data_IF_399289284449
#
_entry.id   IF_399289284449
#
_cell.length_a   1.000
_cell.length_b   1.000
_cell.length_c   1.000
_cell.angle_alpha   90.00
_cell.angle_beta   90.00
_cell.angle_gamma   90.00
#
_symmetry.space_group_name_H-M   'P 1'
#
loop_
_entity.id
_entity.type
_entity.pdbx_description
1 polymer ?
#
# COMPACT_ATOMS: atom_id res chain seq x y z
N UNK A 1 15.01 -17.94 -5.81
CA UNK A 1 14.51 -17.51 -4.77
C UNK A 1 15.84 -17.27 -3.84
N UNK A 2 16.21 -16.22 -3.38
CA UNK A 2 17.54 -16.40 -2.74
C UNK A 2 16.80 -15.96 -1.30
N UNK A 3 17.01 -16.70 -0.18
CA UNK A 3 16.53 -16.97 1.32
C UNK A 3 17.04 -16.00 1.90
N UNK A 4 16.18 -14.58 2.00
CA UNK A 4 16.00 -13.84 3.18
C UNK A 4 16.71 -12.32 3.19
N UNK A 5 16.98 -12.22 1.98
CA UNK A 5 17.67 -10.79 1.89
C UNK A 5 17.26 -9.79 2.55
N UNK A 6 16.88 -8.89 3.60
CA UNK A 6 15.85 -7.49 3.75
C UNK A 6 16.53 -6.66 2.90
N UNK A 7 15.16 -6.00 2.31
CA UNK A 7 15.74 -5.36 1.07
C UNK A 7 16.38 -3.89 1.37
N UNK A 8 16.07 -3.49 3.09
CA UNK A 8 16.79 -2.82 3.42
C UNK A 8 18.26 -2.75 4.30
N UNK A 9 18.49 -3.99 3.99
CA UNK A 9 19.70 -4.02 5.17
C UNK A 9 20.85 -3.20 4.76
N UNK A 10 21.32 -2.92 5.84
CA UNK A 10 22.80 -2.28 5.42
C UNK A 10 22.60 -0.94 4.72
N UNK A 11 21.74 -0.40 4.73
CA UNK A 11 21.51 0.69 4.03
C UNK A 11 20.62 1.86 4.95
N UNK A 12 20.83 3.27 5.09
CA UNK A 12 20.61 4.10 5.57
C UNK A 12 18.80 4.18 5.16
N UNK A 13 17.73 4.02 6.20
CA UNK A 13 16.57 3.95 5.71
C UNK A 13 15.78 5.39 6.64
N UNK A 14 16.98 6.43 7.15
CA UNK A 14 15.99 6.88 7.93
C UNK A 14 14.52 7.71 7.47
N UNK A 15 14.53 8.28 6.16
CA UNK A 15 13.92 8.69 5.69
C UNK A 15 12.49 7.89 5.66
N UNK A 16 13.07 6.60 4.78
CA UNK A 16 11.70 5.85 4.41
C UNK A 16 11.41 5.58 5.55
N UNK A 17 11.94 5.38 6.82
CA UNK A 17 11.49 5.03 8.07
C UNK A 17 10.28 5.69 8.44
N UNK A 18 10.73 7.57 8.67
CA UNK A 18 10.38 8.24 9.36
C UNK A 18 8.75 9.06 8.39
N UNK A 19 8.89 8.65 7.12
CA UNK A 19 7.94 8.94 6.14
C UNK A 19 6.95 8.02 6.45
N UNK A 20 6.70 7.14 6.60
CA UNK A 20 6.36 6.08 6.50
C UNK A 20 5.44 5.64 8.04
N UNK A 21 6.53 5.58 8.88
CA UNK A 21 5.66 5.87 10.57
C UNK A 21 5.19 7.01 11.45
N UNK A 22 4.57 7.81 10.59
CA UNK A 22 3.69 9.42 11.16
C UNK A 22 3.43 9.16 13.03
N UNK A 23 3.07 8.01 13.31
CA UNK A 23 3.09 7.61 14.49
C UNK A 23 3.94 7.38 15.25
N UNK A 24 3.82 8.48 16.85
CA UNK A 24 5.41 7.73 17.47
C UNK A 24 5.31 6.40 17.90
N UNK A 25 4.65 5.70 17.69
CA UNK A 25 4.68 4.12 18.21
C UNK A 25 5.96 3.48 17.92
N UNK A 26 6.58 3.45 16.71
CA UNK A 26 7.32 2.96 15.78
C UNK A 26 8.90 3.20 16.30
N UNK A 27 8.47 4.85 16.53
CA UNK A 27 10.21 5.26 17.10
C UNK A 27 10.13 4.59 18.66
N UNK A 28 9.44 4.84 19.52
CA UNK A 28 9.12 4.17 20.62
C UNK A 28 9.78 2.56 20.80
N UNK A 29 9.84 1.94 19.67
CA UNK A 29 10.69 0.49 19.56
C UNK A 29 12.05 0.71 19.41
N UNK A 30 12.41 1.88 18.49
CA UNK A 30 13.56 1.80 17.67
C UNK A 30 14.99 1.36 19.24
N UNK A 31 14.89 2.11 20.32
CA UNK A 31 15.81 2.03 21.60
C UNK A 31 16.26 0.56 21.81
N UNK A 32 15.09 -0.50 21.28
CA UNK A 32 15.55 -1.92 21.49
C UNK A 32 16.30 -2.52 20.76
N UNK A 33 16.27 -1.82 19.14
CA UNK A 33 17.40 -2.37 18.56
C UNK A 33 18.42 -1.47 18.15
N UNK A 34 18.55 -0.50 19.53
CA UNK A 34 19.91 -0.03 19.22
C UNK A 34 21.28 -0.94 18.75
N UNK A 35 22.81 -0.59 18.16
CA UNK A 35 23.48 -1.40 18.28
C UNK A 35 24.63 -0.35 18.58
N UNK A 36 25.19 0.64 17.82
CA UNK A 36 26.08 1.89 18.24
C UNK A 36 25.51 2.75 17.29
N UNK A 37 26.62 3.78 17.40
CA UNK A 37 25.79 4.92 16.60
C UNK A 37 26.74 5.07 15.23
N UNK A 38 26.19 5.81 13.65
CA UNK A 38 26.72 5.40 12.91
C UNK A 38 28.52 6.13 12.71
N UNK A 39 28.79 5.73 11.63
CA UNK A 39 30.50 6.18 11.73
C UNK A 39 30.80 7.21 10.97
N UNK A 40 29.42 7.64 9.93
CA UNK A 40 29.35 8.34 8.32
C UNK A 40 28.77 9.33 8.82
N UNK A 41 28.66 10.97 8.69
CA UNK A 41 27.18 11.27 8.95
C UNK A 41 26.38 11.34 7.19
N UNK A 42 25.05 11.60 7.67
CA UNK A 42 23.72 11.05 6.74
C UNK A 42 24.25 11.92 5.82
N UNK A 43 23.53 11.39 4.22
CA UNK A 43 23.44 12.65 3.60
C UNK A 43 22.51 12.54 3.36
N UNK A 44 21.43 13.48 3.41
CA UNK A 44 20.01 14.29 3.74
C UNK A 44 20.15 15.47 3.46
N UNK A 45 19.48 16.38 3.13
CA UNK A 45 19.17 18.07 2.98
C UNK A 45 18.17 18.58 4.62
N UNK A 46 17.62 17.18 5.24
CA UNK A 46 16.37 17.23 6.10
C UNK A 46 16.89 16.87 7.56
N UNK A 47 17.04 17.54 8.30
CA UNK A 47 17.21 17.21 9.43
C UNK A 47 16.00 16.51 10.06
N UNK A 48 16.33 15.46 11.27
CA UNK A 48 15.33 14.69 12.19
C UNK A 48 15.28 15.83 13.42
N UNK A 49 15.17 16.62 13.31
CA UNK A 49 15.79 17.51 15.08
C UNK A 49 14.58 18.04 15.51
N UNK A 50 13.97 17.78 16.74
CA UNK A 50 12.81 17.96 17.43
C UNK A 50 12.20 19.20 17.52
N UNK A 51 13.08 19.91 17.59
CA UNK A 51 12.46 21.50 16.93
C UNK A 51 12.42 22.19 15.48
N UNK A 52 13.36 20.74 14.93
CA UNK A 52 13.48 21.34 13.33
C UNK A 52 12.05 21.11 12.35
N UNK A 53 12.11 21.16 11.20
CA UNK A 53 10.81 21.06 9.90
C UNK A 53 10.02 19.53 9.81
N UNK A 54 10.85 18.81 9.83
CA UNK A 54 10.43 17.42 9.62
C UNK A 54 9.52 17.17 10.65
N UNK A 55 10.29 16.76 12.10
CA UNK A 55 9.48 16.93 13.50
C UNK A 55 7.82 17.59 13.65
N UNK A 56 8.53 18.85 13.07
CA UNK A 56 7.38 19.77 13.49
C UNK A 56 5.87 19.24 12.56
N UNK A 57 5.81 19.20 11.03
CA UNK A 57 5.52 18.47 10.14
C UNK A 57 4.91 17.19 10.55
N UNK A 58 5.69 16.40 10.68
CA UNK A 58 5.11 15.15 11.34
C UNK A 58 4.23 15.18 12.81
N UNK A 59 4.31 15.84 13.67
CA UNK A 59 3.44 16.21 14.87
C UNK A 59 2.13 16.75 14.41
N UNK A 60 1.97 17.68 13.51
CA UNK A 60 0.98 18.32 12.88
C UNK A 60 -0.12 17.49 12.24
N UNK A 61 0.62 16.67 11.23
CA UNK A 61 -0.17 15.75 10.20
C UNK A 61 -0.38 14.54 11.71
N UNK A 62 0.27 14.02 12.38
CA UNK A 62 -0.49 13.44 13.22
C UNK A 62 -1.39 13.72 14.13
N UNK A 63 -1.49 15.17 14.26
CA UNK A 63 -2.96 15.43 15.04
C UNK A 63 -4.38 15.61 14.19
N UNK A 64 -3.90 16.13 12.59
CA UNK A 64 -5.03 16.27 11.40
C UNK A 64 -5.39 14.87 11.26
N UNK A 65 -4.15 13.79 11.13
CA UNK A 65 -5.14 12.32 10.95
C UNK A 65 -5.98 11.86 11.71
N UNK A 66 -5.88 12.25 13.07
CA UNK A 66 -6.78 11.86 14.21
C UNK A 66 -8.28 11.87 13.93
N UNK A 67 -8.36 13.18 13.37
CA UNK A 67 -9.71 14.03 12.52
C UNK A 67 -10.24 13.20 11.81
N UNK A 68 -9.45 12.57 11.34
CA UNK A 68 -10.44 11.70 9.91
C UNK A 68 -11.35 10.44 10.40
N UNK A 69 -12.35 10.61 10.24
CA UNK A 69 -13.25 9.80 10.53
C UNK A 69 -12.94 8.29 9.94
N UNK A 70 -12.75 7.32 11.03
CA UNK A 70 -12.30 6.02 10.61
C UNK A 70 -13.28 5.18 9.49
N UNK A 71 -14.66 5.46 9.15
CA UNK A 71 -15.59 4.71 8.88
C UNK A 71 -15.14 4.79 6.91
N UNK A 72 -14.39 5.94 6.87
CA UNK A 72 -13.82 6.53 5.24
C UNK A 72 -12.84 5.32 4.67
N UNK A 73 -12.97 4.17 5.41
CA UNK A 73 -12.03 3.02 5.68
C UNK A 73 -12.68 1.89 4.41
N UNK A 74 -14.22 2.08 4.54
CA UNK A 74 -14.91 1.39 4.04
C UNK A 74 -15.13 1.90 2.35
N UNK A 75 -15.09 2.57 2.51
CA UNK A 75 -15.12 3.08 0.82
C UNK A 75 -14.10 2.46 -0.29
N UNK A 76 -12.68 2.09 0.59
CA UNK A 76 -12.13 1.79 -0.15
C UNK A 76 -12.37 0.17 -0.48
N UNK A 77 -13.12 -0.83 0.68
CA UNK A 77 -13.61 -1.79 0.35
C UNK A 77 -14.33 -2.27 -0.16
N UNK A 78 -15.67 -0.89 -0.41
CA UNK A 78 -16.52 -1.15 -1.34
C UNK A 78 -16.20 -0.75 -2.61
N UNK A 79 -15.25 0.21 -2.81
CA UNK A 79 -14.62 0.46 -4.75
C UNK A 79 -13.50 -1.38 -5.05
N UNK A 80 -13.18 -1.65 -3.90
CA UNK A 80 -12.42 -2.94 -4.32
C UNK A 80 -13.46 -3.95 -5.07
N UNK A 81 -14.21 -4.14 -3.92
CA UNK A 81 -15.02 -4.97 -3.58
C UNK A 81 -16.06 -5.03 -5.47
N UNK A 82 -16.35 -3.62 -5.44
CA UNK A 82 -16.93 -3.07 -6.82
C UNK A 82 -16.47 -3.60 -8.07
N UNK A 83 -15.12 -3.47 -7.96
CA UNK A 83 -14.04 -3.74 -8.83
C UNK A 83 -14.06 -4.80 -9.65
N UNK A 84 -14.01 -6.21 -8.52
CA UNK A 84 -14.08 -7.45 -8.20
C UNK A 84 -15.60 -8.09 -8.96
N UNK A 85 -16.25 -7.51 -8.59
CA UNK A 85 -17.84 -7.59 -8.89
C UNK A 85 -17.63 -7.50 -10.53
N UNK A 86 -17.17 -5.96 -11.24
CA UNK A 86 -16.99 -6.16 -11.93
C UNK A 86 -16.53 -6.59 -13.16
N UNK A 87 -15.62 -7.16 -12.53
CA UNK A 87 -14.43 -7.97 -13.23
C UNK A 87 -14.98 -9.13 -13.82
N UNK A 88 -15.92 -9.67 -12.55
CA UNK A 88 -16.35 -11.75 -12.95
C UNK A 88 -17.87 -11.11 -14.05
N UNK A 89 -18.55 -10.09 -13.87
CA UNK A 89 -19.52 -9.66 -14.38
C UNK A 89 -19.44 -9.28 -16.12
N UNK A 90 -18.54 -8.81 -16.18
CA UNK A 90 -17.66 -8.21 -17.44
C UNK A 90 -17.36 -9.59 -17.82
N UNK A 91 -16.50 -10.20 -17.33
CA UNK A 91 -15.87 -11.63 -18.19
C UNK A 91 -16.56 -12.40 -18.23
N UNK A 92 -17.35 -12.67 -17.16
CA UNK A 92 -18.86 -13.66 -17.92
C UNK A 92 -19.61 -13.36 -19.25
N UNK A 93 -19.96 -11.79 -19.26
CA UNK A 93 -20.69 -11.17 -20.58
C UNK A 93 -19.41 -11.53 -21.26
N UNK A 94 -18.43 -11.38 -21.63
CA UNK A 94 -17.93 -10.92 -22.94
C UNK A 94 -17.64 -12.77 -23.76
N UNK A 95 -17.55 -13.16 -22.30
CA UNK A 95 -17.39 -14.95 -23.03
C UNK A 95 -19.18 -15.66 -23.49
N UNK A 96 -20.05 -15.25 -23.01
CA UNK A 96 -21.87 -15.58 -22.92
C UNK A 96 -22.22 -14.69 -24.38
N UNK A 97 -21.91 -13.62 -24.67
CA UNK A 97 -22.59 -12.71 -25.28
C UNK A 97 -22.26 -13.37 -27.32
N UNK A 98 -23.24 -13.43 -28.11
CA UNK A 98 -22.66 -13.64 -29.13
C UNK A 98 -22.78 -12.40 -30.33
N UNK A 99 -22.94 -11.32 -29.66
CA UNK A 99 -22.64 -9.41 -30.35
C UNK A 99 -21.34 -9.19 -29.59
N UNK A 100 -20.46 -9.02 -31.27
CA UNK A 100 -19.72 -8.74 -31.70
C UNK A 100 -19.32 -7.62 -30.29
N UNK A 101 -20.11 -6.63 -30.69
CA UNK A 101 -19.67 -4.65 -29.59
C UNK A 101 -19.85 -5.22 -28.34
N UNK A 102 -20.97 -5.88 -28.13
CA UNK A 102 -21.21 -6.43 -26.15
C UNK A 102 -19.58 -7.01 -26.04
N UNK A 103 -19.28 -7.83 -26.96
CA UNK A 103 -17.95 -9.23 -26.31
C UNK A 103 -17.29 -7.72 -26.50
N UNK A 104 -16.40 -7.14 -27.34
CA UNK A 104 -15.46 -6.32 -27.14
C UNK A 104 -15.58 -5.85 -26.25
N UNK A 105 -16.64 -4.61 -26.23
CA UNK A 105 -17.00 -3.38 -24.78
C UNK A 105 -17.02 -4.55 -23.83
N UNK A 106 -16.96 -5.58 -23.45
CA UNK A 106 -17.49 -5.95 -21.79
C UNK A 106 -15.95 -6.47 -21.51
N UNK A 107 -15.44 -7.05 -22.59
CA UNK A 107 -13.93 -7.65 -22.56
C UNK A 107 -12.58 -6.61 -22.04
N UNK A 108 -12.76 -5.14 -22.49
CA UNK A 108 -11.78 -4.13 -22.25
C UNK A 108 -12.82 -3.46 -20.88
N UNK A 109 -13.73 -3.73 -20.24
CA UNK A 109 -14.33 -2.98 -18.89
C UNK A 109 -13.51 -4.26 -18.57
N UNK A 110 -13.71 -5.43 -18.57
CA UNK A 110 -13.15 -6.51 -17.42
C UNK A 110 -11.48 -6.09 -17.57
N UNK A 111 -10.65 -6.16 -18.75
CA UNK A 111 -9.24 -5.86 -18.00
C UNK A 111 -8.54 -4.46 -17.54
N UNK A 112 -9.65 -3.44 -17.87
CA UNK A 112 -9.59 -2.33 -16.81
C UNK A 112 -9.72 -2.51 -15.49
N UNK A 113 -10.77 -3.10 -15.38
CA UNK A 113 -11.37 -3.45 -13.78
C UNK A 113 -10.10 -4.24 -13.41
N UNK A 114 -9.34 -5.42 -13.78
CA UNK A 114 -8.56 -6.53 -13.33
C UNK A 114 -7.30 -5.69 -12.97
N UNK A 115 -6.83 -4.45 -14.10
CA UNK A 115 -6.09 -3.70 -13.96
C UNK A 115 -6.00 -2.64 -12.77
N UNK A 116 -6.83 -2.39 -12.31
CA UNK A 116 -7.33 -1.34 -11.15
C UNK A 116 -7.41 -2.03 -10.00
N UNK A 117 -8.27 -3.49 -10.07
CA UNK A 117 -8.16 -3.91 -8.72
C UNK A 117 -6.85 -4.49 -8.47
N UNK A 118 -6.29 -5.21 -9.17
CA UNK A 118 -4.59 -5.03 -9.10
C UNK A 118 -3.58 -4.68 -8.18
N UNK A 119 -4.11 -2.68 -8.59
CA UNK A 119 -3.04 -2.24 -7.70
C UNK A 119 -4.20 -1.68 -6.25
N UNK A 120 -5.68 -1.88 -6.48
CA UNK A 120 -6.03 -1.76 -5.21
C UNK A 120 -5.83 -2.87 -4.16
N UNK A 121 -5.72 -4.21 -4.38
CA UNK A 121 -5.52 -5.00 -3.87
C UNK A 121 -3.91 -5.03 -3.15
N UNK A 122 -2.98 -4.53 -3.83
CA UNK A 122 -2.01 -4.18 -3.51
C UNK A 122 -1.74 -3.51 -2.15
N UNK A 123 -2.46 -2.61 -1.96
CA UNK A 123 -3.08 -1.97 -0.39
C UNK A 123 -3.20 -2.70 0.65
N UNK A 124 -3.97 -4.10 0.31
CA UNK A 124 -4.11 -4.94 1.50
C UNK A 124 -3.19 -5.69 1.91
N UNK A 125 -1.85 -6.09 0.86
CA UNK A 125 -0.80 -6.77 1.31
C UNK A 125 0.22 -5.90 2.60
N UNK A 126 -0.31 -4.76 2.53
CA UNK A 126 0.62 -3.82 3.38
C UNK A 126 -0.11 -4.00 4.71
N UNK A 127 -1.33 -4.71 4.63
CA UNK A 127 -2.21 -4.38 5.54
C UNK A 127 -2.67 -6.03 6.47
N UNK A 128 -3.21 -5.93 7.66
CA UNK A 128 -2.98 -7.39 8.60
C UNK A 128 -3.80 -8.29 7.60
N UNK A 129 -3.59 -9.34 7.81
CA UNK A 129 -4.19 -10.24 6.53
C UNK A 129 -5.39 -10.79 6.81
N UNK A 130 -6.00 -10.45 4.99
CA UNK A 130 -7.56 -10.38 5.10
C UNK A 130 -7.44 -10.99 3.53
N UNK A 131 -8.92 -11.54 3.05
CA UNK A 131 -9.06 -12.18 2.26
C UNK A 131 -9.03 -11.22 0.94
N UNK A 132 -9.05 -9.83 1.15
CA UNK A 132 -9.22 -9.21 -0.27
C UNK A 132 -7.35 -9.20 -0.99
N UNK A 133 -6.13 -9.59 -0.34
CA UNK A 133 -5.40 -9.82 -0.47
C UNK A 133 -5.25 -11.35 -1.95
N UNK A 134 -5.89 -11.93 -1.86
CA UNK A 134 -5.75 -13.03 -2.95
C UNK A 134 -6.49 -12.09 -4.01
N UNK A 135 -7.05 -10.87 -4.12
CA UNK A 135 -7.36 -10.70 -5.83
C UNK A 135 -6.30 -10.26 -6.53
N UNK A 136 -5.03 -10.11 -5.74
CA UNK A 136 -3.85 -10.09 -5.97
C UNK A 136 -3.28 -11.27 -7.24
N UNK A 137 -3.75 -12.31 -6.86
CA UNK A 137 -3.78 -13.42 -7.79
C UNK A 137 -4.11 -13.49 -8.91
N UNK A 138 -5.21 -12.96 -9.08
CA UNK A 138 -6.33 -13.25 -10.39
C UNK A 138 -4.76 -12.37 -11.49
N UNK A 139 -4.16 -11.08 -11.26
CA UNK A 139 -3.49 -10.84 -12.30
C UNK A 139 -1.97 -11.55 -12.08
N UNK A 140 -2.04 -12.72 -12.12
CA UNK A 140 -1.13 -13.88 -11.79
C UNK A 140 0.11 -13.32 -11.76
N UNK A 141 0.03 -12.48 -10.52
CA UNK A 141 1.07 -12.26 -9.47
C UNK A 141 1.00 -12.89 -8.13
N UNK A 142 1.67 -12.56 -7.10
CA UNK A 142 1.90 -13.40 -5.86
C UNK A 142 1.60 -12.79 -4.79
N UNK A 143 0.51 -12.40 -3.93
CA UNK A 143 0.69 -12.05 -2.63
C UNK A 143 1.72 -12.03 -1.57
N UNK A 144 2.63 -13.20 -2.02
CA UNK A 144 3.49 -13.98 -1.03
C UNK A 144 4.59 -14.28 -1.63
#
# INVERSE_FOLDING_TARGET
MVPGRIQSKGTDITEAFESHHIRPIAEKMLPQFYVRDAKTPRNSPFTFKEDGFYRTLKTLVNEEIKKVPKDKLKNTDMVTDGLFVTLVVASTLSCWTTNYWLAVGSFIVASVSLAWLTVAAHNYIHRRTNWRMYYFNLSLWSFR
#
